data_IF_939689895537
#
_entry.id   IF_939689895537
#
_cell.length_a   1.000
_cell.length_b   1.000
_cell.length_c   1.000
_cell.angle_alpha   90.00
_cell.angle_beta   90.00
_cell.angle_gamma   90.00
#
_symmetry.space_group_name_H-M   'P 1'
#
loop_
_entity.id
_entity.type
_entity.pdbx_description
1 polymer ?
#
# COMPACT_ATOMS: atom_id res chain seq x y z
N UNK A 1 25.66 -5.03 4.95
CA UNK A 1 25.48 -4.58 3.88
C UNK A 1 25.11 -3.53 3.65
N UNK A 2 23.45 -3.78 3.55
CA UNK A 2 21.94 -2.60 3.22
C UNK A 2 21.97 -1.42 3.67
N UNK A 3 22.36 -1.88 5.59
CA UNK A 3 22.07 -1.17 6.30
C UNK A 3 23.34 0.19 6.00
N UNK A 4 24.37 -0.13 5.56
CA UNK A 4 25.77 0.77 5.72
C UNK A 4 25.54 1.61 4.48
N UNK A 5 24.70 1.04 3.67
CA UNK A 5 24.67 1.59 2.04
C UNK A 5 23.68 2.50 2.45
N UNK A 6 22.18 2.23 3.19
CA UNK A 6 20.76 3.08 3.74
C UNK A 6 21.63 4.13 3.85
N UNK A 7 22.49 4.06 5.43
CA UNK A 7 22.81 5.14 6.24
C UNK A 7 23.62 6.06 5.55
N UNK A 8 24.47 5.69 4.62
CA UNK A 8 25.24 6.72 3.83
C UNK A 8 24.77 7.53 2.93
N UNK A 9 23.85 6.85 2.34
CA UNK A 9 22.75 7.46 1.33
C UNK A 9 22.08 8.65 1.81
N UNK A 10 21.76 8.27 2.84
CA UNK A 10 20.53 9.21 3.48
C UNK A 10 21.18 10.06 4.97
N UNK A 11 22.01 10.03 5.08
CA UNK A 11 22.53 10.87 6.71
C UNK A 11 23.71 10.72 6.43
N UNK A 12 24.48 11.02 5.10
CA UNK A 12 26.00 11.54 4.82
C UNK A 12 25.85 13.16 5.34
N UNK A 13 26.38 14.04 6.48
CA UNK A 13 27.22 15.09 6.58
C UNK A 13 25.88 15.42 7.57
N UNK A 14 25.01 14.65 8.27
CA UNK A 14 24.38 14.82 9.14
C UNK A 14 24.98 14.32 10.64
N UNK A 15 24.73 15.51 11.78
CA UNK A 15 25.21 14.96 13.05
C UNK A 15 24.33 14.17 13.77
N UNK A 16 25.13 12.83 14.56
CA UNK A 16 24.71 11.73 15.02
C UNK A 16 22.90 12.44 16.08
N UNK A 17 22.95 12.98 16.49
CA UNK A 17 21.80 13.62 16.83
C UNK A 17 20.42 14.03 15.88
N UNK A 18 20.78 14.35 14.61
CA UNK A 18 19.91 14.70 13.66
C UNK A 18 19.60 12.91 13.44
N UNK A 19 20.61 12.37 12.77
CA UNK A 19 20.48 11.15 12.55
C UNK A 19 19.53 10.47 13.32
N UNK A 20 19.88 10.22 14.45
CA UNK A 20 18.63 9.65 15.42
C UNK A 20 17.08 10.16 15.08
N UNK A 21 17.04 11.44 15.23
CA UNK A 21 15.81 12.25 15.13
C UNK A 21 15.63 11.58 13.89
N UNK A 22 15.98 11.64 12.93
CA UNK A 22 15.13 11.64 11.44
C UNK A 22 14.95 10.00 11.24
N UNK A 23 15.87 9.08 11.72
CA UNK A 23 15.40 7.43 12.31
C UNK A 23 14.42 7.39 12.68
N UNK A 24 14.31 8.07 14.18
CA UNK A 24 12.71 8.01 14.95
C UNK A 24 11.90 8.10 14.08
N UNK A 25 11.65 9.58 13.55
CA UNK A 25 10.38 9.88 12.94
C UNK A 25 10.68 9.36 11.42
N UNK A 26 10.75 8.14 11.17
CA UNK A 26 10.83 7.90 10.02
C UNK A 26 9.75 6.29 10.15
N UNK A 27 10.73 5.80 11.72
CA UNK A 27 10.22 4.57 12.29
C UNK A 27 8.53 4.66 12.01
N UNK A 28 8.52 5.69 13.04
CA UNK A 28 6.92 6.07 13.54
C UNK A 28 6.25 6.24 12.34
N UNK A 29 6.58 7.20 11.38
CA UNK A 29 5.79 7.44 10.44
C UNK A 29 5.50 5.75 9.64
N UNK A 30 6.57 5.22 9.38
CA UNK A 30 6.31 3.74 8.84
C UNK A 30 5.23 2.49 9.44
N UNK A 31 5.34 2.83 10.74
CA UNK A 31 4.35 2.41 11.82
C UNK A 31 3.25 2.55 12.22
N UNK A 32 2.84 3.82 11.73
CA UNK A 32 1.52 4.49 11.47
C UNK A 32 0.74 4.31 10.28
N UNK A 33 1.67 3.93 9.46
CA UNK A 33 1.00 3.47 7.71
C UNK A 33 0.73 2.02 8.15
N UNK A 34 1.94 1.29 8.53
CA UNK A 34 1.56 -0.57 8.66
C UNK A 34 0.18 -0.40 9.43
N UNK A 35 0.21 0.35 10.32
CA UNK A 35 -0.94 0.30 11.70
C UNK A 35 -2.27 0.53 10.98
N UNK A 36 -2.50 1.30 9.89
CA UNK A 36 -3.53 1.71 9.35
C UNK A 36 -3.63 0.74 8.37
N UNK A 37 -2.68 0.28 7.59
CA UNK A 37 -3.06 -0.65 6.20
C UNK A 37 -3.77 -2.01 7.37
N UNK A 38 -3.01 -2.22 8.29
CA UNK A 38 -3.97 -3.17 8.77
C UNK A 38 -4.40 -3.64 9.29
N UNK A 39 -5.20 -2.18 9.93
CA UNK A 39 -6.49 -2.00 10.10
C UNK A 39 -7.72 -2.40 9.40
N UNK A 40 -7.51 -1.92 8.31
CA UNK A 40 -8.14 -1.89 6.95
C UNK A 40 -8.52 -3.27 6.16
N UNK A 41 -7.32 -4.23 6.88
CA UNK A 41 -7.68 -6.03 6.23
C UNK A 41 -7.98 -6.50 7.02
N UNK A 42 -7.84 -6.16 8.54
CA UNK A 42 -8.68 -6.99 9.48
C UNK A 42 -10.22 -6.45 9.36
N UNK A 43 -10.48 -5.54 8.78
CA UNK A 43 -11.79 -5.22 9.17
C UNK A 43 -12.77 -5.42 7.81
N UNK A 44 -11.42 -6.24 6.96
CA UNK A 44 -12.45 -6.56 5.46
C UNK A 44 -12.54 -8.03 6.17
N UNK A 45 -11.33 -8.73 6.55
CA UNK A 45 -11.32 -10.16 6.92
C UNK A 45 -12.42 -10.50 7.27
N UNK A 46 -12.95 -9.91 9.24
CA UNK A 46 -14.09 -10.18 9.98
C UNK A 46 -15.28 -9.82 9.72
N UNK A 47 -15.40 -8.87 8.36
CA UNK A 47 -16.88 -9.02 7.88
C UNK A 47 -17.25 -10.11 6.78
N UNK A 48 -16.36 -10.64 5.77
CA UNK A 48 -16.04 -11.86 5.20
C UNK A 48 -16.84 -12.76 5.74
N UNK A 49 -16.63 -13.72 7.06
CA UNK A 49 -16.99 -14.45 7.45
C UNK A 49 -18.44 -14.46 7.90
N UNK A 50 -19.03 -13.70 7.44
CA UNK A 50 -20.50 -13.74 7.49
C UNK A 50 -21.46 -13.64 6.06
N UNK A 51 -20.55 -13.15 4.86
CA UNK A 51 -21.43 -13.64 3.61
C UNK A 51 -20.55 -13.57 2.72
N UNK A 52 -20.61 -14.20 1.37
CA UNK A 52 -19.52 -14.44 0.05
C UNK A 52 -19.84 -13.09 -0.66
N UNK A 53 -19.64 -12.23 -0.52
CA UNK A 53 -19.25 -10.77 -1.18
C UNK A 53 -17.87 -10.12 -0.94
N UNK A 54 -17.57 -10.53 -2.02
CA UNK A 54 -16.33 -9.56 -2.38
C UNK A 54 -16.27 -8.03 -1.88
N UNK A 55 -15.63 -7.60 -0.48
CA UNK A 55 -15.91 -6.21 -0.35
C UNK A 55 -14.16 -5.70 -0.74
N UNK A 56 -14.18 -4.23 -0.84
CA UNK A 56 -13.30 -3.12 -1.42
C UNK A 56 -12.96 -2.71 -0.49
N UNK A 57 -12.32 -2.53 0.97
CA UNK A 57 -12.40 -1.02 2.30
C UNK A 57 -11.21 -0.88 1.19
N UNK A 58 -11.44 1.34 1.23
CA UNK A 58 -10.42 2.09 0.73
C UNK A 58 -10.54 2.90 2.01
N UNK A 59 -9.04 3.56 2.16
CA UNK A 59 -9.16 4.43 3.05
C UNK A 59 -7.79 5.01 2.89
N UNK A 60 -8.06 6.35 3.72
CA UNK A 60 -7.02 7.43 3.57
C UNK A 60 -6.73 8.33 2.12
N UNK A 61 -8.06 8.88 1.72
CA UNK A 61 -8.10 9.32 0.47
C UNK A 61 -7.82 10.61 0.49
N UNK A 62 -8.25 11.07 2.34
CA UNK A 62 -7.53 12.39 1.83
C UNK A 62 -6.23 12.64 1.49
N UNK A 63 -5.52 11.96 2.22
CA UNK A 63 -4.05 12.02 1.98
C UNK A 63 -3.55 12.11 0.53
N UNK A 64 -4.37 12.12 -0.41
CA UNK A 64 -4.21 12.53 -1.83
C UNK A 64 -4.16 14.11 -2.11
N UNK A 65 -4.85 14.91 -1.23
CA UNK A 65 -5.05 16.21 -0.89
C UNK A 65 -3.63 16.48 -0.73
N UNK A 66 -2.82 16.42 0.19
CA UNK A 66 -1.57 16.58 0.18
C UNK A 66 -0.26 16.04 -0.94
N UNK A 67 -0.36 15.43 -1.46
CA UNK A 67 0.23 14.83 -2.71
C UNK A 67 0.35 16.21 -3.75
N UNK A 68 1.56 16.48 -4.32
CA UNK A 68 1.75 17.89 -4.52
C UNK A 68 1.48 17.16 -6.08
N UNK A 69 1.58 16.07 -6.59
CA UNK A 69 0.98 15.75 -7.98
C UNK A 69 -0.10 15.86 -8.25
N UNK A 70 -1.11 15.56 -6.70
CA UNK A 70 -3.02 15.40 -7.46
C UNK A 70 -3.17 16.80 -6.79
N UNK A 71 -2.64 17.37 -5.92
CA UNK A 71 -2.59 18.98 -5.39
C UNK A 71 -3.00 20.02 -6.42
N UNK A 72 -1.90 20.18 -6.98
CA UNK A 72 -1.56 21.23 -8.43
C UNK A 72 -2.47 20.63 -9.55
N UNK A 73 -2.76 19.31 -9.74
CA UNK A 73 -3.91 19.51 -10.73
C UNK A 73 -4.79 18.68 -10.30
N UNK A 74 -6.47 19.42 -10.46
CA UNK A 74 -7.21 18.69 -9.58
C UNK A 74 -8.13 17.68 -10.99
N UNK A 75 -7.81 18.18 -11.93
CA UNK A 75 -8.09 16.51 -13.39
C UNK A 75 -7.24 15.69 -12.82
N UNK A 76 -6.27 14.97 -12.39
CA UNK A 76 -5.79 13.83 -11.99
C UNK A 76 -6.09 13.67 -10.24
N UNK A 77 -6.51 14.64 -9.53
CA UNK A 77 -7.47 14.06 -8.43
C UNK A 77 -8.99 13.62 -8.54
N UNK A 78 -9.45 14.46 -9.34
CA UNK A 78 -10.90 13.82 -9.93
C UNK A 78 -10.44 12.07 -10.40
N UNK A 79 -9.47 12.08 -11.19
CA UNK A 79 -9.70 10.43 -11.63
C UNK A 79 -9.33 10.03 -10.77
N UNK A 80 -8.76 9.66 -9.66
CA UNK A 80 -8.12 9.09 -8.68
C UNK A 80 -9.21 9.15 -7.97
N UNK A 81 -10.22 9.60 -7.65
CA UNK A 81 -11.10 9.27 -6.36
C UNK A 81 -12.65 8.45 -7.36
N UNK A 82 -12.77 9.08 -8.75
CA UNK A 82 -13.11 8.54 -9.74
C UNK A 82 -13.04 6.29 -9.94
N UNK A 83 -12.03 6.82 -9.77
CA UNK A 83 -10.96 4.86 -9.48
C UNK A 83 -11.58 4.32 -8.07
N UNK A 84 -11.73 4.96 -7.00
CA UNK A 84 -12.05 4.87 -5.69
C UNK A 84 -13.62 4.96 -5.68
N UNK A 85 -14.50 5.20 -6.34
CA UNK A 85 -16.02 5.02 -6.81
C UNK A 85 -16.34 4.25 -7.19
N UNK A 86 -15.70 3.12 -8.34
CA UNK A 86 -15.67 2.16 -9.53
C UNK A 86 -14.95 1.31 -8.72
N UNK A 87 -15.88 0.79 -7.49
CA UNK A 87 -15.21 -0.33 -6.97
C UNK A 87 -15.81 -1.71 -7.65
N UNK A 88 -16.47 -1.80 -8.62
CA UNK A 88 -15.84 -3.16 -9.56
C UNK A 88 -14.50 -3.16 -10.15
N UNK A 89 -13.66 -2.08 -10.65
CA UNK A 89 -12.86 -2.13 -11.16
C UNK A 89 -11.57 -2.35 -10.39
N UNK A 90 -12.04 -1.91 -8.95
CA UNK A 90 -10.73 -1.73 -8.15
C UNK A 90 -10.63 -3.44 -7.95
N UNK A 91 -12.02 -3.82 -7.90
CA UNK A 91 -11.63 -5.70 -7.30
C UNK A 91 -10.77 -6.07 -8.48
N UNK A 92 -10.86 -6.06 -9.70
CA UNK A 92 -10.53 -6.46 -10.76
C UNK A 92 -9.19 -6.39 -10.88
N UNK A 93 -8.61 -5.28 -10.15
CA UNK A 93 -7.53 -5.08 -10.04
C UNK A 93 -6.59 -5.89 -9.11
N UNK A 94 -7.09 -5.86 -7.86
CA UNK A 94 -7.10 -6.67 -6.91
C UNK A 94 -6.96 -8.19 -6.97
N UNK A 95 -7.96 -8.92 -7.85
CA UNK A 95 -7.88 -9.91 -7.99
C UNK A 95 -6.68 -10.52 -9.32
N UNK A 96 -6.19 -9.57 -10.02
CA UNK A 96 -5.26 -9.96 -11.09
C UNK A 96 -4.01 -9.70 -9.90
N UNK A 97 -4.01 -9.04 -9.18
CA UNK A 97 -3.04 -8.76 -7.52
C UNK A 97 -2.77 -9.67 -7.14
N UNK A 98 -4.08 -10.35 -6.56
CA UNK A 98 -3.87 -11.70 -5.86
C UNK A 98 -3.49 -12.89 -6.40
N UNK A 99 -3.35 -13.41 -7.72
CA UNK A 99 -2.81 -14.16 -8.32
C UNK A 99 -1.80 -14.33 -8.90
N UNK A 100 -0.61 -13.35 -7.99
CA UNK A 100 0.83 -13.20 -7.78
C UNK A 100 1.16 -13.81 -6.46
N UNK A 101 2.80 -13.93 -6.87
CA UNK A 101 3.41 -14.79 -5.63
C UNK A 101 3.80 -12.95 -5.13
N UNK A 102 3.94 -12.69 -3.98
CA UNK A 102 4.84 -11.26 -3.17
C UNK A 102 4.03 -10.02 -3.84
N UNK A 103 4.99 -9.26 -3.67
CA UNK A 103 4.58 -7.44 -3.67
C UNK A 103 4.56 -7.13 -5.49
N UNK A 104 3.69 -6.62 -5.62
CA UNK A 104 3.82 -6.45 -7.51
C UNK A 104 3.11 -5.03 -7.04
N UNK A 105 3.91 -4.11 -8.82
CA UNK A 105 3.53 -2.91 -8.91
C UNK A 105 2.94 -2.82 -10.44
N UNK A 106 2.08 -2.09 -10.17
CA UNK A 106 1.54 -1.90 -11.73
C UNK A 106 1.59 -0.01 -11.90
N UNK A 107 1.91 0.12 -12.52
CA UNK A 107 2.27 1.73 -13.27
C UNK A 107 1.46 2.20 -14.21
N UNK A 108 0.59 3.09 -13.98
CA UNK A 108 -0.05 4.10 -14.95
C UNK A 108 0.46 4.26 -16.10
N UNK A 109 -0.36 3.83 -17.39
CA UNK A 109 0.56 4.04 -18.79
C UNK A 109 1.59 3.20 -19.04
N UNK A 110 2.10 2.32 -18.25
CA UNK A 110 2.56 1.03 -18.74
C UNK A 110 2.08 0.26 -18.46
N UNK A 111 1.24 -0.43 -17.60
CA UNK A 111 0.22 -0.95 -17.80
C UNK A 111 -1.23 -1.28 -17.82
N UNK A 112 -1.80 -2.08 -18.88
CA UNK A 112 -3.01 -2.05 -19.50
C UNK A 112 -3.95 -2.90 -18.23
N UNK A 113 -3.63 -2.70 -17.09
CA UNK A 113 -4.43 -3.14 -15.80
C UNK A 113 -4.99 -1.92 -14.95
N UNK A 114 -3.89 -0.57 -15.12
CA UNK A 114 -4.54 0.41 -14.37
C UNK A 114 -5.17 1.50 -15.49
N UNK A 115 -6.70 2.00 -15.12
CA UNK A 115 -6.95 2.36 -16.25
C UNK A 115 -6.47 4.23 -16.42
N UNK A 116 -5.67 4.17 -15.41
CA UNK A 116 -5.29 6.00 -15.56
C UNK A 116 -4.05 6.03 -15.32
N UNK A 117 -3.26 6.52 -16.03
CA UNK A 117 -1.99 7.27 -16.47
C UNK A 117 -1.44 8.15 -15.09
N UNK A 118 -2.18 8.30 -14.41
CA UNK A 118 -1.45 9.10 -13.65
C UNK A 118 -1.24 8.53 -12.11
N UNK A 119 -1.79 7.07 -11.89
CA UNK A 119 -2.07 6.76 -10.55
C UNK A 119 -1.03 4.87 -11.20
N UNK A 120 0.28 4.86 -9.64
CA UNK A 120 0.28 3.38 -9.40
C UNK A 120 -0.21 2.73 -8.57
N UNK A 121 -0.36 1.37 -8.45
CA UNK A 121 -0.64 0.83 -7.26
C UNK A 121 0.59 -0.43 -6.87
N UNK A 122 0.93 -0.45 -5.80
CA UNK A 122 1.62 -1.53 -5.09
C UNK A 122 0.72 -2.40 -4.28
N UNK A 123 0.87 -3.85 -4.66
CA UNK A 123 -0.30 -4.41 -3.89
C UNK A 123 0.63 -5.91 -3.49
N UNK A 124 0.00 -6.52 -2.27
CA UNK A 124 0.20 -7.87 -1.81
C UNK A 124 -0.64 -8.77 -1.83
N UNK A 125 -0.83 -9.87 -1.98
CA UNK A 125 -1.76 -10.74 -1.31
C UNK A 125 -1.36 -11.34 0.26
N UNK A 126 -2.32 -11.61 1.06
CA UNK A 126 -2.42 -12.22 2.29
C UNK A 126 -2.92 -13.05 2.76
N UNK A 127 -2.50 -14.37 3.08
CA UNK A 127 -3.04 -16.07 3.31
C UNK A 127 -3.26 -16.00 4.63
N UNK A 128 -3.84 -17.04 4.52
CA UNK A 128 -4.26 -17.95 5.99
C UNK A 128 -3.95 -19.79 5.52
N UNK A 129 -3.42 -20.07 6.56
CA UNK A 129 -2.60 -21.78 5.89
C UNK A 129 -2.55 -22.01 4.35
N UNK A 130 -1.38 -21.10 3.97
CA UNK A 130 -1.20 -21.11 2.43
C UNK A 130 -1.99 -20.70 1.23
N UNK A 131 -3.30 -20.08 1.98
CA UNK A 131 -4.08 -19.83 1.10
C UNK A 131 -4.70 -18.09 1.09
N UNK A 132 -4.58 -17.66 -0.30
CA UNK A 132 -4.65 -16.42 -0.53
C UNK A 132 -5.92 -16.03 -0.10
N UNK A 133 -6.56 -15.13 0.98
CA UNK A 133 -7.62 -14.70 1.44
C UNK A 133 -7.76 -13.82 1.33
N UNK A 134 -7.35 -12.52 0.84
CA UNK A 134 -7.25 -11.09 0.45
C UNK A 134 -5.94 -10.27 -0.20
N UNK A 135 -6.20 -9.49 -0.52
CA UNK A 135 -5.43 -8.46 -1.28
C UNK A 135 -5.22 -7.14 -1.25
N UNK A 136 -4.03 -6.92 -0.66
CA UNK A 136 -3.71 -5.13 -0.10
C UNK A 136 -2.73 -4.26 -0.98
N UNK A 137 -3.26 -3.31 -0.77
CA UNK A 137 -2.46 -2.46 -1.44
C UNK A 137 -2.39 -0.82 -1.43
N UNK A 138 -1.56 0.16 -1.64
CA UNK A 138 -1.33 1.70 -1.42
C UNK A 138 -1.53 1.72 -2.99
N UNK A 139 -2.05 2.77 -3.11
CA UNK A 139 -2.38 3.64 -4.59
C UNK A 139 -1.83 4.86 -4.45
N UNK A 140 -1.12 5.55 -5.29
CA UNK A 140 -0.46 7.03 -5.43
C UNK A 140 -0.30 7.38 -7.01
N UNK A 141 0.44 8.19 -6.89
CA UNK A 141 1.25 8.64 -7.89
C UNK A 141 1.72 7.70 -8.44
N UNK A 142 2.15 8.18 -10.03
CA UNK A 142 3.37 7.65 -11.05
C UNK A 142 4.64 7.81 -10.28
N UNK A 143 4.80 8.65 -9.39
CA UNK A 143 5.90 9.17 -8.87
C UNK A 143 5.83 9.41 -7.66
N UNK A 144 5.69 8.08 -7.24
CA UNK A 144 5.65 7.59 -5.23
C UNK A 144 7.24 7.03 -5.23
N UNK A 145 7.64 7.19 -3.77
CA UNK A 145 8.30 6.12 -3.34
C UNK A 145 8.68 4.98 -3.12
N UNK A 146 8.87 3.85 -4.45
CA UNK A 146 8.13 2.80 -4.60
C UNK A 146 9.02 1.92 -3.90
N UNK A 147 10.56 2.13 -3.34
CA UNK A 147 10.88 1.40 -2.25
C UNK A 147 10.52 1.04 -0.74
N UNK A 148 9.66 2.51 -0.39
CA UNK A 148 9.23 2.67 0.64
C UNK A 148 7.80 2.23 0.66
N UNK A 149 6.76 2.17 -0.31
CA UNK A 149 5.56 1.34 -0.56
C UNK A 149 5.72 -0.15 -0.59
N UNK A 150 6.43 -0.67 -1.35
CA UNK A 150 7.31 -1.66 -1.01
C UNK A 150 7.28 -2.85 -0.14
N UNK A 151 7.95 -2.28 1.00
CA UNK A 151 8.16 -2.53 2.01
C UNK A 151 7.10 -2.24 2.95
N UNK A 152 6.19 -1.18 2.94
CA UNK A 152 5.15 -0.83 3.86
C UNK A 152 3.90 -2.35 3.39
N UNK A 153 3.94 -2.97 2.04
CA UNK A 153 3.07 -3.56 1.49
C UNK A 153 3.46 -4.69 2.55
N UNK A 154 4.91 -5.21 1.90
CA UNK A 154 5.39 -6.94 2.33
C UNK A 154 5.43 -6.84 3.53
N UNK A 155 5.42 -5.90 4.32
CA UNK A 155 5.75 -6.05 5.97
C UNK A 155 3.92 -6.19 6.02
N UNK A 156 3.46 -5.56 6.05
CA UNK A 156 2.02 -5.40 6.48
C UNK A 156 1.03 -7.13 5.83
N UNK A 157 1.35 -7.25 4.79
CA UNK A 157 0.72 -8.73 4.22
C UNK A 157 1.01 -9.69 4.71
N UNK A 158 2.61 -9.78 5.24
CA UNK A 158 3.15 -10.70 6.48
C UNK A 158 2.54 -10.31 7.74
N UNK A 159 2.33 -9.32 8.26
CA UNK A 159 1.66 -9.59 9.80
C UNK A 159 0.18 -9.70 9.59
N UNK A 160 -0.53 -9.41 8.42
CA UNK A 160 -1.76 -9.94 8.06
C UNK A 160 -2.18 -11.27 8.41
N UNK A 161 -1.48 -11.95 7.00
CA UNK A 161 -1.32 -13.31 7.30
C UNK A 161 -0.70 -14.00 8.85
N UNK A 162 -0.16 -13.70 9.08
CA UNK A 162 0.23 -14.01 10.86
C UNK A 162 -0.73 -13.77 11.79
N UNK A 163 -1.08 -12.50 12.23
CA UNK A 163 -2.26 -12.27 13.07
C UNK A 163 -4.33 -13.08 12.50
N UNK A 164 -4.41 -13.40 10.88
CA UNK A 164 -5.27 -14.10 10.64
C UNK A 164 -4.91 -15.92 10.86
N UNK A 165 -3.70 -16.24 10.57
CA UNK A 165 -3.08 -17.68 10.84
C UNK A 165 -3.59 -18.20 12.30
N UNK A 166 -3.23 -17.30 13.30
CA UNK A 166 -3.08 -17.01 15.12
C UNK A 166 -4.67 -17.15 15.69
N UNK A 167 -5.49 -16.55 14.57
CA UNK A 167 -6.94 -16.33 15.36
C UNK A 167 -7.88 -17.77 15.35
N UNK A 168 -7.32 -18.46 15.20
CA UNK A 168 -8.20 -20.25 15.12
C UNK A 168 -8.22 -20.91 16.89
#
# INVERSE_FOLDING_TARGET
MEAANFLNSNYVGLDIEHVRERLQGEVESLRSEIAALMQAAVTVSSETITETQDEVIISGERNLLSVSDFSSDMGHLRRAFELFEQKAQLMRLMDVAGQAEGVRIFIGGESQVVPFEDLSIVSSPYEVDGKVVGTLGVIGPTRMAYDRMIQIVDITSKLVSNALSHHK
#
